data_IF_752994419043
#
_entry.id   IF_752994419043
#
_cell.length_a   1.000
_cell.length_b   1.000
_cell.length_c   1.000
_cell.angle_alpha   90.00
_cell.angle_beta   90.00
_cell.angle_gamma   90.00
#
_symmetry.space_group_name_H-M   'P 1'
#
loop_
_entity.id
_entity.type
_entity.pdbx_description
1 polymer ?
#
# COMPACT_ATOMS: atom_id res chain seq x y z
N UNK A 1 -1.83 10.69 -19.22
CA UNK A 1 -2.31 9.17 -17.89
C UNK A 1 -1.81 8.69 -16.85
N UNK A 2 -0.25 8.72 -17.22
CA UNK A 2 0.65 8.26 -16.92
C UNK A 2 0.72 8.92 -15.13
N UNK A 3 0.32 10.35 -15.01
CA UNK A 3 0.81 11.04 -13.89
C UNK A 3 -0.35 10.76 -13.23
N UNK A 4 -1.63 10.84 -13.09
CA UNK A 4 -3.01 10.52 -12.44
C UNK A 4 -3.35 9.57 -11.48
N UNK A 5 -2.04 8.27 -11.72
CA UNK A 5 -1.77 6.95 -11.20
C UNK A 5 -0.64 6.87 -10.34
N UNK A 6 -0.03 7.63 -11.08
CA UNK A 6 1.28 7.55 -10.13
C UNK A 6 1.95 7.13 -9.07
N UNK A 7 1.01 7.39 -7.95
CA UNK A 7 0.79 7.27 -6.85
C UNK A 7 1.00 5.65 -6.24
N UNK A 8 -0.41 5.05 -6.79
CA UNK A 8 -0.82 3.81 -7.01
C UNK A 8 0.13 2.92 -8.06
N UNK A 9 0.62 3.19 -9.20
CA UNK A 9 1.93 2.28 -9.47
C UNK A 9 2.75 2.13 -8.35
N UNK A 10 3.56 3.33 -7.94
CA UNK A 10 4.29 3.07 -6.55
C UNK A 10 3.79 2.36 -5.26
N UNK A 11 2.59 2.99 -4.91
CA UNK A 11 2.08 1.55 -3.83
C UNK A 11 2.01 0.17 -4.77
N UNK A 12 1.92 -0.17 -5.81
CA UNK A 12 1.64 -1.49 -5.97
C UNK A 12 2.61 -2.08 -6.56
N UNK A 13 3.60 -0.93 -6.81
CA UNK A 13 5.40 -1.61 -6.92
C UNK A 13 5.96 -2.35 -5.57
N UNK A 14 5.71 -1.27 -4.53
CA UNK A 14 5.79 -1.70 -3.22
C UNK A 14 5.44 -3.03 -2.67
N UNK A 15 4.05 -3.37 -2.79
CA UNK A 15 3.40 -4.22 -2.30
C UNK A 15 3.69 -5.46 -2.95
N UNK A 16 4.02 -5.16 -4.86
CA UNK A 16 4.50 -6.43 -5.28
C UNK A 16 5.92 -7.16 -5.33
N UNK A 17 6.91 -5.57 -4.67
CA UNK A 17 8.42 -5.87 -3.97
C UNK A 17 8.48 -6.27 -3.24
N UNK A 18 7.69 -6.35 -2.28
CA UNK A 18 6.89 -6.95 -0.90
C UNK A 18 7.01 -8.79 -1.16
N UNK A 19 5.93 -8.80 -1.91
CA UNK A 19 5.31 -10.15 -2.46
C UNK A 19 6.23 -10.90 -3.10
N UNK A 20 7.62 -10.24 -4.01
CA UNK A 20 8.63 -10.81 -4.84
C UNK A 20 9.88 -11.17 -3.46
N UNK A 21 9.30 -10.90 -2.08
CA UNK A 21 11.18 -11.17 -1.64
C UNK A 21 12.05 -9.93 -1.80
N UNK A 22 11.78 -8.61 -1.99
CA UNK A 22 12.42 -7.89 -2.88
C UNK A 22 13.52 -7.46 -1.41
N UNK A 23 12.29 -7.13 -0.46
CA UNK A 23 13.02 -6.57 1.11
C UNK A 23 13.85 -8.21 1.76
N UNK A 24 13.79 -8.84 1.33
CA UNK A 24 13.85 -10.54 1.86
C UNK A 24 12.81 -11.38 1.59
N UNK A 25 13.45 -13.12 1.95
CA UNK A 25 12.72 -14.13 1.60
C UNK A 25 11.60 -14.56 2.56
N UNK A 26 11.81 -13.44 4.04
CA UNK A 26 11.30 -13.92 5.25
C UNK A 26 9.52 -12.65 4.67
N UNK A 27 9.98 -11.74 4.30
CA UNK A 27 8.66 -10.63 4.21
C UNK A 27 8.31 -10.92 2.78
N UNK A 28 8.20 -11.93 2.09
CA UNK A 28 7.64 -12.48 0.31
C UNK A 28 6.04 -12.80 1.28
N UNK A 29 5.76 -12.25 2.09
CA UNK A 29 4.17 -12.22 2.29
C UNK A 29 3.38 -11.07 2.65
N UNK A 30 2.12 -11.33 2.90
CA UNK A 30 1.31 -10.01 3.50
C UNK A 30 1.78 -10.09 4.99
N UNK A 31 2.36 -9.18 5.63
CA UNK A 31 2.59 -9.09 7.01
C UNK A 31 1.21 -9.25 7.90
N UNK A 32 1.30 -10.52 8.16
CA UNK A 32 -0.20 -10.75 9.75
C UNK A 32 -0.09 -10.58 11.06
N UNK A 33 1.32 -9.57 11.88
CA UNK A 33 1.52 -9.66 12.74
C UNK A 33 2.22 -8.02 12.33
N UNK A 34 2.22 -7.14 13.76
CA UNK A 34 2.72 -5.68 13.54
C UNK A 34 4.51 -5.90 13.64
N UNK A 35 4.96 -6.55 14.40
CA UNK A 35 6.38 -6.69 14.02
C UNK A 35 6.61 -6.78 12.46
N UNK A 36 6.63 -7.87 11.65
CA UNK A 36 6.34 -8.51 10.43
C UNK A 36 5.70 -6.95 9.57
N UNK A 37 4.91 -6.22 9.94
CA UNK A 37 4.84 -5.44 8.88
C UNK A 37 5.51 -4.43 9.05
N UNK A 38 5.94 -3.54 10.43
CA UNK A 38 6.60 -2.54 10.71
C UNK A 38 8.18 -2.64 9.84
N UNK A 39 8.55 -4.09 9.80
CA UNK A 39 9.64 -4.36 8.95
C UNK A 39 9.91 -4.32 7.95
N UNK A 40 8.54 -4.79 7.44
CA UNK A 40 8.62 -4.81 5.72
C UNK A 40 8.21 -3.45 5.35
N UNK A 41 7.57 -2.43 6.19
CA UNK A 41 7.61 -1.42 6.09
C UNK A 41 8.54 -0.34 5.76
N UNK A 42 9.67 -0.33 7.05
CA UNK A 42 11.18 0.10 6.60
C UNK A 42 11.15 -0.17 5.79
N UNK A 43 11.54 -1.23 5.51
CA UNK A 43 12.43 -1.45 3.73
C UNK A 43 11.41 -1.08 2.99
N UNK A 44 10.05 -1.16 2.39
CA UNK A 44 9.89 -0.58 1.61
C UNK A 44 9.91 1.08 1.82
N UNK A 45 9.66 1.52 3.16
CA UNK A 45 9.96 3.33 2.96
C UNK A 45 11.43 3.63 2.46
N UNK A 46 12.70 2.87 2.94
CA UNK A 46 13.54 2.70 2.40
C UNK A 46 14.28 2.81 0.68
N UNK A 47 13.02 1.90 0.74
CA UNK A 47 13.27 1.40 -1.05
C UNK A 47 12.80 2.94 -2.03
N UNK A 48 11.30 3.19 -1.33
CA UNK A 48 10.79 4.35 -2.36
C UNK A 48 11.95 5.65 -1.29
N UNK A 49 12.77 5.91 -1.06
CA UNK A 49 13.12 7.13 -0.18
C UNK A 49 12.60 7.78 0.31
N UNK A 50 11.50 7.54 1.29
CA UNK A 50 10.69 7.76 2.32
C UNK A 50 10.97 7.75 3.49
N UNK A 51 10.69 8.61 4.49
CA UNK A 51 11.25 8.81 5.87
C UNK A 51 10.52 7.67 6.57
N UNK A 52 11.16 6.77 7.16
CA UNK A 52 10.50 5.88 8.01
C UNK A 52 9.71 6.04 9.08
N UNK A 53 10.16 6.87 9.37
CA UNK A 53 9.39 7.59 10.75
C UNK A 53 7.77 7.88 10.53
N UNK A 54 7.76 8.54 9.32
CA UNK A 54 6.47 8.83 8.74
C UNK A 54 5.49 8.02 8.38
N UNK A 55 5.98 6.81 7.91
CA UNK A 55 5.71 5.46 7.73
C UNK A 55 4.72 5.05 8.57
N UNK A 56 6.19 4.96 9.80
CA UNK A 56 5.14 4.17 11.05
C UNK A 56 4.08 4.80 11.30
N UNK A 57 4.42 6.18 11.35
CA UNK A 57 3.07 7.21 12.11
C UNK A 57 1.64 6.70 11.21
N UNK A 58 1.49 6.73 10.25
CA UNK A 58 0.55 6.46 9.22
C UNK A 58 0.23 4.97 9.56
N UNK A 59 1.10 4.21 9.58
CA UNK A 59 0.89 2.57 10.33
C UNK A 59 -0.18 2.49 11.63
N UNK A 60 0.59 3.65 12.22
CA UNK A 60 -0.34 3.62 13.62
C UNK A 60 -1.67 4.23 13.82
N UNK A 61 -1.36 5.21 12.74
CA UNK A 61 -2.76 6.06 12.66
C UNK A 61 -4.02 5.08 11.78
N UNK A 62 -3.56 4.23 11.22
CA UNK A 62 -4.38 3.62 10.19
C UNK A 62 -5.93 3.10 10.91
N UNK A 63 -7.18 3.44 10.62
CA UNK A 63 -8.20 2.81 11.56
C UNK A 63 -8.49 1.34 11.52
N UNK A 64 -7.26 0.53 11.44
CA UNK A 64 -7.88 -0.78 10.72
C UNK A 64 -7.70 -1.72 12.02
N UNK A 65 -8.13 -1.99 12.62
CA UNK A 65 -7.76 -3.48 13.78
C UNK A 65 -6.67 -4.48 12.98
N UNK A 66 -6.36 -4.63 12.44
CA UNK A 66 -6.05 -5.70 11.97
C UNK A 66 -4.49 -5.54 10.91
N UNK A 67 -3.14 -5.92 11.32
CA UNK A 67 -1.80 -5.72 11.34
C UNK A 67 -2.06 -5.67 9.18
N UNK A 68 -2.59 -6.43 8.63
CA UNK A 68 -2.75 -6.45 7.10
C UNK A 68 -2.88 -4.92 6.45
N UNK A 69 -4.31 -5.01 7.12
CA UNK A 69 -4.71 -3.19 6.29
C UNK A 69 -4.12 -2.63 6.87
N UNK A 70 -3.40 -2.05 8.75
CA UNK A 70 -2.77 -1.55 8.60
C UNK A 70 -1.47 -0.86 7.51
N UNK A 71 -0.73 -1.93 7.22
CA UNK A 71 -0.09 -2.60 6.33
C UNK A 71 0.11 -2.04 5.21
N UNK A 72 -1.32 -2.29 4.47
CA UNK A 72 -1.90 -1.62 3.14
C UNK A 72 -2.04 -0.20 3.43
N UNK A 73 -2.71 0.51 4.10
CA UNK A 73 -2.65 1.65 4.16
C UNK A 73 -1.62 2.40 4.39
N UNK A 74 -0.36 1.88 4.93
CA UNK A 74 0.84 2.76 5.27
C UNK A 74 1.72 2.80 4.03
N UNK A 75 1.62 1.53 3.01
CA UNK A 75 2.38 1.67 1.93
C UNK A 75 1.53 2.45 0.99
N UNK A 76 0.20 2.41 0.91
CA UNK A 76 -0.66 3.62 0.36
C UNK A 76 -0.05 5.21 0.37
N UNK A 77 -0.19 4.84 1.54
CA UNK A 77 0.59 6.92 2.13
C UNK A 77 2.37 6.48 1.52
N UNK A 78 2.94 5.56 2.12
CA UNK A 78 4.28 5.39 0.77
C UNK A 78 4.17 5.94 -0.51
N UNK A 79 3.22 5.41 -1.02
CA UNK A 79 3.04 5.58 -2.44
C UNK A 79 2.66 7.18 -2.88
N UNK A 80 1.69 7.78 -2.01
CA UNK A 80 1.17 9.23 -1.86
C UNK A 80 2.44 9.96 -1.51
N UNK A 81 3.51 10.29 -0.82
CA UNK A 81 4.04 10.73 -0.60
C UNK A 81 5.27 10.71 -1.58
N UNK A 82 6.09 10.30 -2.54
CA UNK A 82 6.39 10.12 -3.52
C UNK A 82 5.35 11.23 -4.79
N UNK A 83 4.23 11.42 -5.14
CA UNK A 83 3.82 12.13 -6.17
C UNK A 83 2.88 12.97 -5.50
N UNK A 84 2.76 13.94 -4.69
CA UNK A 84 1.84 15.17 -4.62
C UNK A 84 0.50 15.23 -5.57
N UNK A 85 1.10 15.31 -6.70
CA UNK A 85 0.04 15.53 -7.55
C UNK A 85 -1.32 14.26 -7.33
N UNK A 86 -1.18 12.97 -7.86
CA UNK A 86 -1.66 11.94 -7.62
C UNK A 86 -2.14 11.73 -6.36
N UNK A 87 -1.68 12.30 -5.86
CA UNK A 87 -2.26 12.07 -3.92
C UNK A 87 -3.45 12.91 -3.79
N UNK A 88 -3.58 13.90 -4.98
CA UNK A 88 -4.78 15.33 -5.01
C UNK A 88 -5.94 14.16 -5.38
N UNK A 89 -5.35 13.65 -6.60
CA UNK A 89 -6.29 13.11 -7.20
C UNK A 89 -6.72 11.42 -6.90
N UNK A 90 -5.97 11.24 -5.91
CA UNK A 90 -6.75 9.73 -4.81
C UNK A 90 -7.56 10.72 -4.17
N UNK A 91 -7.69 11.86 -3.50
CA UNK A 91 -8.75 12.58 -3.36
C UNK A 91 -9.40 13.26 -3.70
N UNK A 92 -9.55 13.54 -4.59
CA UNK A 92 -10.93 14.54 -5.58
C UNK A 92 -11.59 12.94 -6.29
N UNK A 93 -10.98 11.92 -6.95
CA UNK A 93 -11.42 10.92 -8.05
C UNK A 93 -11.25 9.44 -7.14
N UNK A 94 -11.75 9.48 -6.13
CA UNK A 94 -11.68 8.26 -5.11
C UNK A 94 -11.97 6.82 -5.63
N UNK A 95 -13.40 7.47 -6.29
CA UNK A 95 -14.05 6.26 -6.64
C UNK A 95 -13.51 5.63 -8.29
N UNK A 96 -12.87 6.24 -9.29
CA UNK A 96 -11.93 5.87 -10.52
C UNK A 96 -10.82 5.12 -9.63
N UNK A 97 -9.95 5.98 -8.51
CA UNK A 97 -8.94 5.43 -8.57
C UNK A 97 -8.82 4.01 -7.44
N UNK A 98 -9.81 3.62 -7.18
CA UNK A 98 -10.13 2.60 -5.99
C UNK A 98 -10.82 1.52 -7.05
N UNK A 99 -11.37 1.68 -8.61
CA UNK A 99 -11.41 0.95 -9.44
C UNK A 99 -10.40 0.27 -9.63
N UNK A 100 -9.12 1.84 -10.39
CA UNK A 100 -8.21 1.15 -10.62
C UNK A 100 -7.27 0.19 -10.42
N UNK A 101 -7.30 0.58 -8.98
CA UNK A 101 -6.43 -0.41 -7.77
C UNK A 101 -6.79 -1.80 -7.82
N UNK A 102 -8.09 -1.84 -8.01
CA UNK A 102 -8.98 -2.45 -8.07
C UNK A 102 -8.54 -4.27 -8.77
N UNK A 103 -8.35 -3.06 -10.31
CA UNK A 103 -8.25 -3.57 -11.45
C UNK A 103 -6.76 -4.11 -11.86
N UNK A 104 -5.65 -3.24 -11.34
CA UNK A 104 -4.57 -3.94 -10.84
C UNK A 104 -4.27 -5.28 -10.19
N UNK A 105 -4.79 -5.05 -8.76
CA UNK A 105 -4.68 -5.73 -7.57
C UNK A 105 -4.74 -7.31 -8.49
N UNK A 106 -6.26 -7.36 -9.33
CA UNK A 106 -7.13 -8.50 -9.93
C UNK A 106 -5.68 -8.94 -11.16
N UNK A 107 -5.00 -8.30 -11.86
CA UNK A 107 -4.10 -8.80 -12.64
C UNK A 107 -3.05 -9.19 -12.17
N UNK A 108 -2.49 -8.71 -10.77
CA UNK A 108 -1.81 -9.41 -9.72
C UNK A 108 -2.18 -10.94 -9.30
N UNK A 109 -1.98 -12.07 -10.07
CA UNK A 109 -2.21 -13.51 -9.58
C UNK A 109 -1.40 -13.45 -7.69
N UNK A 110 -0.17 -13.29 -7.59
CA UNK A 110 0.24 -13.66 -6.45
C UNK A 110 -0.25 -12.50 -4.90
N UNK A 111 -0.41 -11.54 -5.47
CA UNK A 111 -1.14 -10.26 -4.80
C UNK A 111 -2.47 -10.99 -4.25
N UNK A 112 -3.29 -11.29 -5.55
CA UNK A 112 -5.04 -12.25 -4.95
C UNK A 112 -4.72 -13.22 -3.89
N UNK A 113 -4.04 -14.00 -4.74
CA UNK A 113 -3.59 -15.75 -3.71
C UNK A 113 -2.79 -15.27 -2.50
N UNK A 114 -2.28 -14.44 -1.75
CA UNK A 114 -2.04 -13.91 -0.38
C UNK A 114 -2.97 -13.06 0.23
N UNK A 115 -3.68 -12.21 -0.53
CA UNK A 115 -4.34 -11.65 -0.21
C UNK A 115 -5.44 -12.09 0.47
N UNK A 116 -5.89 -13.75 -0.43
CA UNK A 116 -6.93 -14.70 0.41
C UNK A 116 -6.42 -15.30 1.12
N UNK A 117 -5.08 -15.45 1.27
CA UNK A 117 -4.59 -16.47 2.74
C UNK A 117 -4.95 -15.71 3.44
N UNK A 118 -5.21 -14.29 4.06
CA UNK A 118 -4.96 -13.19 5.08
C UNK A 118 -6.26 -12.93 5.43
N UNK A 119 -7.81 -13.63 4.47
CA UNK A 119 -8.87 -13.51 4.68
C UNK A 119 -9.29 -12.19 4.13
N UNK A 120 -8.21 -11.02 3.37
CA UNK A 120 -8.78 -9.85 3.06
C UNK A 120 -9.40 -9.35 1.54
N UNK A 121 -10.43 -9.00 1.72
CA UNK A 121 -11.46 -8.82 0.30
C UNK A 121 -10.47 -7.75 -1.04
N UNK A 122 -10.04 -8.08 -2.29
CA UNK A 122 -9.68 -7.38 -2.97
C UNK A 122 -9.89 -6.35 -3.17
N UNK A 123 -11.61 -5.72 -2.57
CA UNK A 123 -12.47 -4.42 -2.96
C UNK A 123 -11.75 -3.91 -1.64
N UNK A 124 -11.64 -4.30 -0.75
CA UNK A 124 -10.87 -4.22 0.51
C UNK A 124 -9.60 -3.09 0.38
N UNK A 125 -8.58 -4.59 -0.26
CA UNK A 125 -7.31 -3.88 -0.12
C UNK A 125 -7.23 -2.60 -0.82
N UNK A 126 -7.75 -2.58 -2.45
CA UNK A 126 -8.24 -1.79 -2.89
C UNK A 126 -8.47 -0.22 -1.93
N UNK A 127 -9.37 -0.24 -1.79
CA UNK A 127 -9.77 1.32 -0.54
C UNK A 127 -9.17 1.42 0.13
N UNK A 128 -8.55 0.64 1.02
CA UNK A 128 -7.59 0.64 2.07
C UNK A 128 -6.46 1.17 1.71
N UNK A 129 -5.52 0.91 0.44
CA UNK A 129 -4.54 1.56 -0.16
C UNK A 129 -5.20 3.09 -0.54
N UNK A 130 -5.78 3.42 -1.30
CA UNK A 130 -6.33 4.70 -1.96
C UNK A 130 -6.33 5.85 -0.99
N UNK A 131 -7.22 5.20 0.53
CA UNK A 131 -7.02 5.46 1.64
C UNK A 131 -5.78 6.40 2.07
N UNK A 132 -4.94 5.26 2.15
CA UNK A 132 -3.45 5.51 2.34
C UNK A 132 -2.98 6.63 1.92
N UNK A 133 -3.06 6.66 0.82
CA UNK A 133 -2.70 7.45 -0.82
C UNK A 133 -3.24 8.77 0.00
N UNK A 134 -4.44 8.83 -0.10
CA UNK A 134 -5.30 10.28 0.14
C UNK A 134 -4.96 10.70 1.57
N UNK A 135 -4.38 10.10 2.39
CA UNK A 135 -4.20 10.86 3.90
C UNK A 135 -2.53 10.99 3.82
N UNK A 136 -1.58 10.94 3.07
CA UNK A 136 -0.28 11.13 2.42
C UNK A 136 -0.33 12.56 2.49
N UNK A 137 -1.48 13.11 1.47
CA UNK A 137 -1.77 14.42 1.32
C UNK A 137 -2.21 15.77 1.97
N UNK A 138 -1.91 15.17 3.50
CA UNK A 138 -2.36 15.54 4.42
C UNK A 138 -1.21 16.75 4.90
#
# INVERSE_FOLDING_TARGET
MIVEYASLVAALAVLTASLTGAFGHKLAVLPTSSGAALSTLNAAADSQKVPAGGARTAYKRAPYSKPVLKYLYAVGWIGGKKSPLSCLFARVSRTETEQEALTEIKQNGKLVKQLRRVHVDQKLAASVVVQGIASACS
#
